data_IF_503312956760
#
_entry.id   IF_503312956760
#
_cell.length_a   1.000
_cell.length_b   1.000
_cell.length_c   1.000
_cell.angle_alpha   90.00
_cell.angle_beta   90.00
_cell.angle_gamma   90.00
#
_symmetry.space_group_name_H-M   'P 1'
#
loop_
_entity.id
_entity.type
_entity.pdbx_description
1 polymer ?
#
# COMPACT_ATOMS: atom_id res chain seq x y z
N UNK A 1 11.35 38.80 -7.91
CA UNK A 1 10.56 37.52 -6.88
C UNK A 1 10.31 36.34 -7.97
N UNK A 2 11.36 35.70 -7.42
CA UNK A 2 11.99 33.94 -8.24
C UNK A 2 11.63 32.91 -7.03
N UNK A 3 11.04 32.04 -7.75
CA UNK A 3 10.61 31.08 -8.94
C UNK A 3 10.63 29.62 -8.65
N UNK A 4 10.41 29.47 -7.18
CA UNK A 4 11.22 27.62 -7.49
C UNK A 4 9.94 26.84 -6.89
N UNK A 5 8.14 27.24 -7.40
CA UNK A 5 7.58 26.33 -7.39
C UNK A 5 7.71 24.68 -7.47
N UNK A 6 8.80 24.45 -7.39
CA UNK A 6 8.98 22.93 -7.86
C UNK A 6 8.40 22.33 -6.98
N UNK A 7 7.01 21.88 -6.96
CA UNK A 7 6.47 20.64 -7.15
C UNK A 7 6.55 19.88 -5.47
N UNK A 8 5.84 20.66 -4.59
CA UNK A 8 6.49 19.90 -3.54
C UNK A 8 5.66 19.03 -2.93
N UNK A 9 5.85 17.38 -3.01
CA UNK A 9 5.52 16.23 -2.60
C UNK A 9 5.97 16.16 -1.31
N UNK A 10 4.91 16.16 -0.27
CA UNK A 10 6.03 16.21 1.11
C UNK A 10 5.46 14.48 1.40
N UNK A 11 6.61 13.91 1.60
CA UNK A 11 6.46 12.49 1.80
C UNK A 11 6.10 11.45 0.25
N UNK A 12 6.38 12.12 -0.61
CA UNK A 12 5.80 11.18 -2.08
C UNK A 12 7.00 11.84 -2.57
N UNK A 13 6.73 11.20 -4.23
CA UNK A 13 7.56 11.91 -5.14
C UNK A 13 6.55 12.34 -6.55
N UNK A 14 7.05 13.30 -6.89
CA UNK A 14 6.70 13.80 -7.68
C UNK A 14 6.63 12.51 -9.52
N UNK A 15 5.67 12.65 -9.94
CA UNK A 15 5.00 11.91 -10.78
C UNK A 15 4.87 12.53 -12.29
N UNK A 16 5.49 12.59 -13.41
CA UNK A 16 4.14 12.53 -14.44
C UNK A 16 4.36 11.46 -15.02
N UNK A 17 2.58 11.48 -15.43
CA UNK A 17 1.42 10.72 -16.45
C UNK A 17 2.00 10.67 -17.50
N UNK A 18 2.40 8.98 -18.03
CA UNK A 18 2.38 8.51 -19.66
C UNK A 18 0.99 7.88 -20.39
N UNK A 19 1.20 8.43 -20.99
CA UNK A 19 0.15 7.09 -22.08
C UNK A 19 -0.13 5.94 -21.81
N UNK A 20 -1.06 5.61 -21.12
CA UNK A 20 -1.44 4.15 -20.30
C UNK A 20 -1.38 4.15 -19.12
N UNK A 21 -0.57 4.90 -18.21
CA UNK A 21 -1.00 5.41 -16.67
C UNK A 21 -2.33 4.93 -16.21
N UNK A 22 -2.56 4.31 -15.24
CA UNK A 22 -3.91 4.33 -14.57
C UNK A 22 -3.82 4.89 -13.03
N UNK A 23 -4.44 5.52 -11.98
CA UNK A 23 -4.22 5.91 -10.82
C UNK A 23 -4.40 4.43 -10.06
N UNK A 24 -4.85 3.18 -10.63
CA UNK A 24 -4.65 2.42 -10.08
C UNK A 24 -3.15 1.44 -10.10
N UNK A 25 -2.79 1.31 -11.79
CA UNK A 25 -1.42 0.81 -11.52
C UNK A 25 -0.20 1.83 -11.05
N UNK A 26 -0.34 2.86 -10.97
CA UNK A 26 0.55 3.75 -9.93
C UNK A 26 0.65 3.70 -8.31
N UNK A 27 -0.73 3.25 -8.15
CA UNK A 27 -0.89 3.11 -6.35
C UNK A 27 -0.05 1.81 -6.41
N UNK A 28 -0.63 0.63 -7.05
CA UNK A 28 0.01 -0.32 -6.83
C UNK A 28 1.95 -0.46 -6.87
N UNK A 29 1.94 0.03 -7.97
CA UNK A 29 3.54 0.23 -8.32
C UNK A 29 4.41 1.51 -7.15
N UNK A 30 3.44 2.29 -6.43
CA UNK A 30 4.58 3.30 -5.60
C UNK A 30 3.83 2.62 -4.14
N UNK A 31 3.12 1.42 -4.00
CA UNK A 31 2.88 0.93 -3.05
C UNK A 31 1.83 2.03 -2.17
N UNK A 32 0.86 2.68 -2.74
CA UNK A 32 0.15 3.50 -2.34
C UNK A 32 -1.32 3.43 -2.36
N UNK A 33 -2.64 4.07 -2.43
CA UNK A 33 -3.21 4.13 -2.44
C UNK A 33 -4.20 5.11 -3.62
N UNK A 34 -5.55 4.70 -4.76
CA UNK A 34 -6.08 5.77 -5.07
C UNK A 34 -6.55 7.02 -4.38
N UNK A 35 -7.05 6.28 -3.29
CA UNK A 35 -7.52 7.58 -2.27
C UNK A 35 -6.24 8.42 -2.46
N UNK A 36 -5.49 7.65 -1.59
CA UNK A 36 -4.42 8.95 -0.76
C UNK A 36 -3.45 9.49 -2.31
N UNK A 37 -3.64 9.12 -3.21
CA UNK A 37 -2.87 9.78 -4.72
C UNK A 37 -4.20 11.15 -5.27
N UNK A 38 -5.52 10.83 -4.77
CA UNK A 38 -6.41 11.57 -4.99
C UNK A 38 -6.02 12.79 -3.67
N UNK A 39 -6.10 12.31 -2.88
CA UNK A 39 -5.99 13.29 -1.64
C UNK A 39 -4.96 14.25 -1.77
N UNK A 40 -3.46 13.50 -1.69
CA UNK A 40 -2.69 14.32 -2.39
C UNK A 40 -2.66 15.62 -3.93
N UNK A 41 -3.46 15.52 -4.48
CA UNK A 41 -3.58 16.17 -5.61
C UNK A 41 -4.85 16.65 -5.80
N UNK A 42 -5.62 17.84 -4.88
CA UNK A 42 -6.85 18.37 -5.05
C UNK A 42 -7.08 18.89 -6.38
N UNK A 43 -8.14 18.38 -7.19
CA UNK A 43 -8.31 18.63 -8.56
C UNK A 43 -7.88 17.99 -9.82
N UNK A 44 -7.56 16.86 -9.49
CA UNK A 44 -7.01 15.80 -9.99
C UNK A 44 -8.57 14.91 -10.48
N UNK A 45 -8.97 14.76 -11.53
CA UNK A 45 -10.06 13.85 -12.05
C UNK A 45 -9.64 12.72 -12.32
N UNK A 46 -9.92 11.33 -11.68
CA UNK A 46 -9.55 10.10 -11.96
C UNK A 46 -10.17 9.66 -13.03
N UNK A 47 -10.67 10.07 -13.70
CA UNK A 47 -11.23 9.86 -14.87
C UNK A 47 -11.18 10.26 -15.94
N UNK A 48 -10.26 11.30 -16.18
CA UNK A 48 -9.39 12.25 -16.77
C UNK A 48 -7.94 12.85 -16.43
N UNK A 49 -7.28 11.54 -16.52
CA UNK A 49 -5.95 11.32 -16.56
C UNK A 49 -5.32 12.28 -17.78
N UNK A 50 -4.42 13.40 -17.66
CA UNK A 50 -3.99 14.38 -18.52
C UNK A 50 -2.42 13.31 -18.74
N UNK A 51 -1.88 13.09 -20.17
CA UNK A 51 -0.59 12.83 -20.03
C UNK A 51 0.07 13.71 -19.79
N UNK A 52 1.35 13.78 -19.42
CA UNK A 52 2.49 15.02 -19.70
C UNK A 52 2.23 16.06 -18.36
N UNK A 53 0.90 15.95 -17.30
CA UNK A 53 0.78 16.16 -16.19
C UNK A 53 1.48 15.77 -15.02
N UNK A 54 2.22 16.19 -14.12
CA UNK A 54 2.62 16.35 -13.15
C UNK A 54 1.71 16.24 -12.00
N UNK A 55 1.96 15.14 -11.13
CA UNK A 55 1.03 14.23 -10.04
C UNK A 55 2.07 14.34 -9.02
N UNK A 56 1.68 14.21 -7.74
CA UNK A 56 2.29 14.15 -6.40
C UNK A 56 1.92 12.58 -5.77
N UNK A 57 2.90 11.65 -6.08
CA UNK A 57 2.40 10.46 -5.74
C UNK A 57 3.46 10.38 -4.42
N UNK A 58 2.03 9.81 -3.18
CA UNK A 58 2.67 9.81 -1.53
C UNK A 58 2.71 8.52 -1.40
N UNK A 59 4.09 8.43 -1.49
CA UNK A 59 4.79 7.10 -0.63
C UNK A 59 4.54 7.04 0.62
N UNK A 60 3.43 5.40 0.83
CA UNK A 60 3.66 5.03 2.16
C UNK A 60 4.73 4.12 2.45
N UNK A 61 5.59 5.24 3.26
CA UNK A 61 6.91 4.53 3.88
C UNK A 61 6.16 3.38 4.50
N UNK A 62 6.73 2.44 4.26
CA UNK A 62 6.42 1.03 4.69
C UNK A 62 5.33 1.11 5.79
N UNK A 63 4.07 1.01 5.45
CA UNK A 63 3.27 1.30 5.94
C UNK A 63 3.40 0.17 7.57
N UNK A 64 3.52 0.66 8.75
CA UNK A 64 4.34 -0.27 9.24
C UNK A 64 3.32 -1.39 9.71
N UNK A 65 4.21 -2.52 9.86
CA UNK A 65 3.75 -3.71 10.14
C UNK A 65 2.42 -4.20 10.65
N UNK A 66 1.34 -4.71 9.73
CA UNK A 66 0.15 -4.59 10.37
C UNK A 66 0.58 -5.13 11.90
N UNK A 67 -0.04 -3.74 13.07
CA UNK A 67 0.14 -4.81 14.38
C UNK A 67 -1.16 -6.02 14.23
N UNK A 68 -0.19 -6.85 14.46
CA UNK A 68 -0.78 -8.47 15.00
C UNK A 68 -1.70 -7.91 16.20
N UNK A 69 -3.09 -8.45 15.90
CA UNK A 69 -3.92 -8.15 17.22
C UNK A 69 -3.22 -9.00 18.44
N UNK A 70 -2.79 -8.26 19.64
CA UNK A 70 -2.05 -8.91 20.48
C UNK A 70 -2.76 -10.50 21.10
N UNK A 71 -2.47 -11.42 20.59
CA UNK A 71 -2.43 -12.79 21.04
C UNK A 71 -2.41 -12.80 22.18
N UNK A 72 -2.64 -12.67 23.44
CA UNK A 72 -2.74 -12.88 24.72
C UNK A 72 -2.31 -14.22 24.85
N UNK A 73 -0.90 -14.73 25.46
CA UNK A 73 -1.35 -16.44 25.68
C UNK A 73 -0.82 -17.55 23.90
N UNK A 74 -1.05 -16.50 22.93
CA UNK A 74 -0.56 -17.04 21.93
C UNK A 74 0.57 -17.04 21.12
N UNK A 75 0.85 -17.07 19.83
CA UNK A 75 2.17 -16.89 19.21
C UNK A 75 1.90 -16.81 17.35
N UNK A 76 2.80 -16.19 17.04
CA UNK A 76 2.43 -16.22 15.12
C UNK A 76 3.02 -17.19 14.93
N UNK A 77 2.65 -18.10 14.03
CA UNK A 77 3.06 -19.24 13.05
C UNK A 77 2.67 -18.91 11.64
N UNK A 78 3.89 -19.03 10.78
CA UNK A 78 4.05 -18.95 9.37
C UNK A 78 3.59 -20.71 9.08
N UNK A 79 3.13 -20.68 7.97
CA UNK A 79 2.54 -22.11 7.97
C UNK A 79 4.04 -22.42 6.51
N UNK A 80 4.25 -23.66 6.99
CA UNK A 80 5.44 -24.24 5.86
C UNK A 80 4.43 -24.94 4.79
N UNK A 81 5.36 -25.23 4.05
CA UNK A 81 4.97 -26.32 2.83
C UNK A 81 4.93 -27.89 3.67
N UNK A 82 3.98 -28.30 3.43
CA UNK A 82 3.77 -29.92 4.20
C UNK A 82 3.13 -29.65 5.50
N UNK A 83 2.70 -28.70 6.12
CA UNK A 83 1.78 -28.13 7.10
C UNK A 83 0.14 -28.33 6.94
N UNK A 84 -0.47 -28.94 7.63
CA UNK A 84 -1.79 -29.08 7.67
C UNK A 84 -2.50 -28.77 8.62
N UNK A 85 -3.75 -28.47 8.80
CA UNK A 85 -4.53 -28.30 10.20
C UNK A 85 -4.19 -29.00 11.14
N UNK A 86 -4.79 -30.48 10.82
CA UNK A 86 -4.43 -31.71 12.07
C UNK A 86 -3.17 -31.75 12.18
N UNK A 87 -2.25 -31.30 11.48
CA UNK A 87 -0.56 -31.41 12.05
C UNK A 87 0.22 -30.44 12.87
N UNK A 88 -0.63 -29.30 12.60
CA UNK A 88 -0.80 -27.90 13.44
C UNK A 88 -1.32 -28.26 14.41
N UNK A 89 -2.39 -28.74 14.77
CA UNK A 89 -3.26 -29.30 15.31
C UNK A 89 -2.61 -30.45 16.77
N UNK A 90 -1.85 -30.93 15.90
CA UNK A 90 -1.07 -32.06 17.03
C UNK A 90 0.16 -31.13 17.60
N UNK A 91 0.91 -30.58 16.66
CA UNK A 91 2.01 -30.07 17.08
C UNK A 91 2.19 -28.96 18.30
N UNK A 92 0.98 -28.21 18.23
CA UNK A 92 0.77 -27.23 19.39
C UNK A 92 -0.64 -27.47 20.56
N UNK A 93 -0.71 -29.11 20.16
CA UNK A 93 -1.67 -29.71 21.33
C UNK A 93 -3.13 -28.92 21.31
N UNK A 94 -3.63 -28.21 20.44
CA UNK A 94 -5.07 -27.91 19.93
C UNK A 94 -5.88 -28.77 19.17
N UNK A 95 -7.15 -28.42 18.99
CA UNK A 95 -7.88 -29.05 18.39
C UNK A 95 -8.65 -28.78 16.96
N UNK A 96 -8.40 -29.10 16.17
CA UNK A 96 -9.12 -28.48 14.50
C UNK A 96 -10.77 -28.71 14.80
N UNK A 97 -11.25 -27.41 15.75
CA UNK A 97 -12.49 -27.30 15.84
C UNK A 97 -13.62 -27.09 14.90
N UNK A 98 -14.55 -27.76 14.77
CA UNK A 98 -15.41 -26.88 13.32
C UNK A 98 -16.33 -26.11 13.99
#
# INVERSE_FOLDING_TARGET
>A
MNGDYRQFCPGGTIYQIRPGDTLFFLARRFGTTVQAILAANPGLDPNNLQVGRNICIPVAGPTTTPTAPPCPGGFLYTIQAGDTYFSLAQRFNTTVAA
#
